data_IF_186121285923
#
_entry.id   IF_186121285923
#
_cell.length_a   1.000
_cell.length_b   1.000
_cell.length_c   1.000
_cell.angle_alpha   90.00
_cell.angle_beta   90.00
_cell.angle_gamma   90.00
#
_symmetry.space_group_name_H-M   'P 1'
#
loop_
_entity.id
_entity.type
_entity.pdbx_description
1 polymer ?
#
# COMPACT_ATOMS: atom_id res chain seq x y z
N UNK A 1 -6.77 -15.22 -8.00
CA UNK A 1 -5.84 -15.73 -7.78
C UNK A 1 -4.58 -15.23 -9.16
N UNK A 2 -4.35 -14.32 -9.23
CA UNK A 2 -4.08 -14.04 -10.64
C UNK A 2 -2.31 -14.32 -10.35
N UNK A 3 -1.85 -15.05 -9.57
CA UNK A 3 -0.14 -15.01 -8.67
C UNK A 3 -0.11 -16.25 -8.96
N UNK A 4 -1.73 -17.83 -9.28
CA UNK A 4 -1.26 -19.07 -9.31
C UNK A 4 -0.81 -19.34 -10.73
N UNK A 5 -1.05 -18.33 -11.80
CA UNK A 5 -0.90 -19.09 -12.99
C UNK A 5 0.17 -18.48 -13.89
N UNK A 6 0.90 -17.79 -13.57
CA UNK A 6 2.56 -17.61 -13.16
C UNK A 6 3.56 -17.86 -12.95
N UNK A 7 4.22 -18.96 -13.78
CA UNK A 7 4.91 -20.50 -13.74
C UNK A 7 6.33 -19.80 -12.93
N UNK A 8 7.05 -20.24 -12.36
CA UNK A 8 8.72 -19.78 -11.83
C UNK A 8 9.32 -19.18 -12.62
N UNK A 9 9.38 -19.50 -14.49
CA UNK A 9 10.23 -18.76 -15.09
C UNK A 9 9.50 -17.25 -14.95
N UNK A 10 8.58 -16.78 -15.00
CA UNK A 10 7.94 -15.25 -15.07
C UNK A 10 8.32 -14.18 -13.99
N UNK A 11 8.33 -14.99 -13.07
CA UNK A 11 9.01 -14.80 -11.65
C UNK A 11 10.38 -14.27 -11.95
N UNK A 12 11.36 -15.06 -12.21
CA UNK A 12 12.65 -14.92 -12.62
C UNK A 12 12.61 -14.21 -13.47
N UNK A 13 12.31 -14.22 -14.65
CA UNK A 13 12.68 -12.95 -15.66
C UNK A 13 12.33 -11.82 -14.94
N UNK A 14 11.19 -11.31 -14.46
CA UNK A 14 10.66 -10.18 -13.67
C UNK A 14 11.94 -10.08 -12.76
N UNK A 15 12.65 -10.45 -11.91
CA UNK A 15 13.53 -10.44 -11.07
C UNK A 15 15.06 -9.83 -12.09
N UNK A 16 15.51 -10.67 -12.97
CA UNK A 16 16.34 -10.50 -14.21
C UNK A 16 16.05 -9.02 -14.74
N UNK A 17 15.10 -8.33 -15.17
CA UNK A 17 14.80 -7.22 -15.82
C UNK A 17 14.84 -6.16 -14.74
N UNK A 18 14.41 -6.24 -13.19
CA UNK A 18 14.66 -5.48 -12.12
C UNK A 18 15.99 -5.21 -11.36
N UNK A 19 16.52 -6.12 -11.46
CA UNK A 19 18.26 -6.51 -11.16
C UNK A 19 19.47 -5.73 -12.46
N UNK A 20 18.48 -5.30 -14.28
CA UNK A 20 19.09 -5.16 -14.88
C UNK A 20 18.90 -3.28 -15.00
N UNK A 21 18.10 -2.04 -14.04
CA UNK A 21 17.91 -1.13 -13.78
C UNK A 21 19.15 -0.94 -12.88
N UNK A 22 19.23 0.24 -13.48
CA UNK A 22 20.08 0.92 -12.28
C UNK A 22 19.48 1.53 -10.96
N UNK A 23 20.11 0.88 -10.04
CA UNK A 23 19.56 1.41 -8.81
C UNK A 23 19.23 2.95 -8.50
N UNK A 24 19.66 3.86 -8.75
CA UNK A 24 20.01 5.44 -9.22
C UNK A 24 18.69 5.89 -10.25
N UNK A 25 18.38 5.09 -11.10
CA UNK A 25 17.15 5.17 -12.25
C UNK A 25 15.77 4.29 -11.98
N UNK A 26 16.10 3.80 -11.03
CA UNK A 26 14.38 2.70 -10.12
C UNK A 26 13.60 3.59 -9.44
N UNK A 27 12.82 5.04 -9.91
CA UNK A 27 12.04 5.79 -9.56
C UNK A 27 10.89 4.83 -9.47
N UNK A 28 10.62 3.59 -9.81
CA UNK A 28 9.77 2.96 -8.63
C UNK A 28 9.79 2.61 -7.82
N UNK A 29 10.66 2.31 -6.87
CA UNK A 29 11.46 2.20 -6.03
C UNK A 29 11.40 0.47 -5.81
N UNK A 30 11.49 -0.81 -6.47
CA UNK A 30 11.55 -1.51 -6.91
C UNK A 30 12.91 -2.92 -6.86
N UNK A 31 14.34 -2.13 -7.16
CA UNK A 31 15.32 -2.60 -7.06
C UNK A 31 15.56 -3.20 -5.81
N UNK A 32 16.03 -4.32 -5.70
CA UNK A 32 16.38 -5.16 -4.51
C UNK A 32 17.31 -3.95 -3.58
N UNK A 33 18.21 -3.07 -4.44
CA UNK A 33 19.03 -2.84 -3.67
C UNK A 33 18.32 -0.86 -2.49
N UNK A 34 17.04 -0.82 -3.52
CA UNK A 34 16.31 0.29 -3.18
C UNK A 34 15.21 0.10 -1.71
N UNK A 35 15.44 -1.33 -1.95
CA UNK A 35 14.34 -2.02 -0.67
C UNK A 35 15.39 -2.35 0.26
N UNK A 36 16.49 -2.90 -0.42
CA UNK A 36 17.46 -3.31 1.25
C UNK A 36 17.77 -1.77 2.19
N UNK A 37 17.92 -0.85 0.86
CA UNK A 37 17.96 1.04 2.21
C UNK A 37 16.84 1.25 3.01
N UNK A 38 15.76 0.91 2.05
CA UNK A 38 14.37 1.67 3.09
C UNK A 38 14.69 0.51 4.24
N UNK A 39 14.83 -0.72 3.63
CA UNK A 39 14.46 -1.72 5.00
C UNK A 39 15.66 -1.55 6.07
N UNK A 40 16.88 -0.47 6.17
CA UNK A 40 17.91 -0.11 6.80
C UNK A 40 17.00 0.90 7.57
N UNK A 41 16.44 1.96 7.15
CA UNK A 41 16.19 3.43 7.30
C UNK A 41 16.87 4.47 6.06
N UNK A 42 17.47 4.01 5.25
CA UNK A 42 18.58 4.81 4.54
C UNK A 42 17.79 4.66 3.12
N UNK A 43 16.45 5.39 2.91
CA UNK A 43 15.81 5.04 1.61
C UNK A 43 16.45 6.35 0.34
N UNK A 44 16.97 5.46 -0.48
CA UNK A 44 17.09 6.24 -1.99
C UNK A 44 16.39 6.52 -2.25
N UNK A 45 15.03 5.94 -2.78
CA UNK A 45 14.10 5.80 -3.78
C UNK A 45 12.78 4.34 -3.21
N UNK A 46 11.99 5.20 -2.70
CA UNK A 46 10.48 4.33 -1.78
C UNK A 46 9.31 4.15 -3.17
N UNK A 47 8.93 2.92 -2.90
CA UNK A 47 8.28 2.43 -3.66
C UNK A 47 7.21 3.52 -3.59
N UNK A 48 6.68 4.09 -4.53
CA UNK A 48 5.62 5.34 -5.10
C UNK A 48 4.32 5.04 -4.49
N UNK A 49 3.80 3.75 -4.56
CA UNK A 49 2.47 3.87 -3.56
C UNK A 49 2.91 4.04 -2.07
N UNK A 50 3.45 3.05 -1.84
CA UNK A 50 3.57 3.26 -0.29
C UNK A 50 3.86 4.65 0.29
N UNK A 51 5.52 5.64 -0.66
CA UNK A 51 5.43 6.63 -0.32
C UNK A 51 3.85 7.96 -0.73
N UNK A 52 3.15 7.15 -1.74
CA UNK A 52 1.93 8.04 -1.37
C UNK A 52 0.70 7.97 -0.38
N UNK A 53 0.84 6.88 0.50
CA UNK A 53 0.28 6.58 1.77
C UNK A 53 0.81 7.50 2.89
N UNK A 54 2.30 7.61 2.35
CA UNK A 54 2.78 8.07 3.81
C UNK A 54 2.80 9.85 3.62
N UNK A 55 2.75 10.15 2.45
CA UNK A 55 2.51 11.65 2.32
C UNK A 55 0.58 11.69 2.56
N UNK A 56 -0.09 10.89 2.54
CA UNK A 56 -1.55 11.35 2.80
C UNK A 56 -1.57 11.30 4.53
N UNK A 57 -0.83 10.50 5.06
CA UNK A 57 -1.02 10.72 6.70
C UNK A 57 -0.02 12.29 6.62
N UNK A 58 0.89 12.60 6.01
CA UNK A 58 1.78 13.79 6.85
C UNK A 58 0.82 14.71 6.24
N UNK A 59 -0.23 14.97 5.34
CA UNK A 59 -0.83 16.17 4.59
C UNK A 59 -2.21 16.20 5.70
N UNK A 60 -2.80 14.99 6.10
CA UNK A 60 -3.77 15.21 7.34
C UNK A 60 -3.75 15.55 8.56
N UNK A 61 -1.92 15.55 9.02
CA UNK A 61 -1.58 15.32 10.00
C UNK A 61 -1.74 14.13 10.89
N UNK A 62 -2.26 13.05 10.39
CA UNK A 62 -1.97 11.98 11.24
C UNK A 62 -0.96 11.08 11.67
N UNK A 63 -0.65 11.12 13.01
CA UNK A 63 0.49 10.99 13.71
C UNK A 63 0.19 9.83 13.90
N UNK A 64 1.41 8.78 13.84
CA UNK A 64 1.55 6.92 13.73
C UNK A 64 1.96 6.79 15.29
N UNK A 65 3.11 7.46 15.78
CA UNK A 65 4.02 7.28 17.11
C UNK A 65 2.23 6.48 17.92
N UNK A 66 2.31 5.56 18.74
CA UNK A 66 1.45 5.06 19.33
C UNK A 66 0.61 4.31 18.58
N UNK A 67 0.13 4.06 17.64
CA UNK A 67 -1.23 3.62 16.77
C UNK A 67 -0.57 1.82 16.32
N UNK A 68 -1.46 1.06 16.48
CA UNK A 68 -1.26 -0.11 15.84
C UNK A 68 -1.83 -0.18 14.23
N UNK A 69 -0.73 -0.39 13.30
CA UNK A 69 -1.07 -0.21 11.60
C UNK A 69 -1.29 -1.67 11.39
N UNK A 70 -2.07 -2.43 10.83
CA UNK A 70 -2.75 -3.53 10.46
C UNK A 70 -2.83 -3.17 9.03
N UNK A 71 -1.52 -3.96 8.50
CA UNK A 71 -1.32 -3.96 7.06
C UNK A 71 -1.74 -5.15 6.35
N UNK A 72 -2.75 -5.52 5.28
CA UNK A 72 -3.59 -6.49 4.66
C UNK A 72 -3.05 -6.58 3.37
N UNK A 73 -2.24 -7.41 2.94
CA UNK A 73 -1.17 -7.79 2.12
C UNK A 73 0.55 -7.89 2.19
N UNK A 74 0.94 -8.50 1.56
CA UNK A 74 2.35 -8.67 1.98
C UNK A 74 3.57 -8.52 0.42
N UNK A 75 2.72 -8.37 -0.66
CA UNK A 75 3.51 -7.89 -1.31
C UNK A 75 5.03 -7.04 -1.67
N UNK A 76 5.91 -7.11 -2.58
CA UNK A 76 7.09 -6.00 -2.25
C UNK A 76 6.65 -4.89 -2.79
N UNK A 77 6.04 -4.92 -3.61
CA UNK A 77 5.71 -3.11 -4.40
C UNK A 77 4.57 -2.48 -3.31
N UNK A 78 3.83 -3.00 -2.69
CA UNK A 78 2.81 -2.00 -1.71
C UNK A 78 3.52 -3.01 0.18
N UNK A 79 2.85 -3.76 0.33
CA UNK A 79 2.64 -4.37 2.03
C UNK A 79 4.07 -4.21 2.21
N UNK A 80 4.49 -4.99 1.93
CA UNK A 80 6.37 -4.91 2.99
C UNK A 80 6.91 -3.54 3.00
N UNK A 81 6.67 -2.99 1.93
CA UNK A 81 7.71 -1.86 1.77
C UNK A 81 6.47 -0.59 2.79
N UNK A 82 5.74 -0.70 2.78
CA UNK A 82 4.77 -0.18 3.77
C UNK A 82 4.67 -0.78 5.47
N UNK A 83 4.80 -1.77 5.80
CA UNK A 83 5.24 -2.26 6.63
C UNK A 83 6.29 -1.68 7.27
N UNK A 84 7.69 -1.35 6.66
CA UNK A 84 8.89 -0.80 6.87
C UNK A 84 8.21 0.68 7.52
N UNK A 85 8.17 1.45 6.22
CA UNK A 85 7.53 2.79 6.48
C UNK A 85 7.14 3.16 7.41
N UNK A 86 6.03 2.31 7.78
CA UNK A 86 4.87 2.63 9.25
C UNK A 86 5.81 2.27 10.48
N UNK A 87 6.41 1.85 10.25
CA UNK A 87 7.35 1.00 11.91
C UNK A 87 8.80 1.82 11.86
N UNK A 88 9.17 2.74 10.89
CA UNK A 88 10.73 3.30 10.76
C UNK A 88 10.58 4.06 11.92
N UNK A 89 11.60 5.14 12.78
CA UNK A 89 11.24 6.04 13.98
C UNK A 89 11.36 7.22 13.18
N UNK A 90 10.44 8.12 13.22
CA UNK A 90 10.39 9.49 12.63
C UNK A 90 8.99 9.91 12.16
N UNK A 91 8.50 11.27 12.30
CA UNK A 91 7.61 11.81 12.02
C UNK A 91 6.49 11.12 11.04
N UNK A 92 4.92 10.89 11.26
CA UNK A 92 4.03 10.42 10.58
C UNK A 92 4.30 9.09 10.45
N UNK A 93 5.57 8.22 11.05
CA UNK A 93 5.72 7.15 11.24
C UNK A 93 6.19 6.69 12.80
N UNK A 94 6.99 5.58 13.24
CA UNK A 94 6.82 5.14 14.47
C UNK A 94 5.56 4.08 15.19
N UNK A 95 4.83 3.39 14.19
CA UNK A 95 3.58 3.17 14.86
C UNK A 95 4.02 1.07 14.87
N UNK A 96 3.61 0.24 15.82
CA UNK A 96 3.50 -0.89 15.90
C UNK A 96 2.52 -1.51 14.88
N UNK A 97 3.42 -2.42 13.98
CA UNK A 97 3.09 -2.53 12.55
C UNK A 97 2.65 -3.96 12.64
N UNK A 98 1.54 -4.43 12.28
CA UNK A 98 1.32 -6.20 11.92
C UNK A 98 1.26 -5.91 10.48
N UNK A 99 1.93 -7.01 10.05
CA UNK A 99 1.54 -7.23 8.57
C UNK A 99 0.83 -8.75 8.28
N UNK A 100 -0.48 -8.97 7.72
CA UNK A 100 -1.38 -9.58 7.62
C UNK A 100 -1.32 -10.36 5.74
N UNK A 101 -1.60 -11.87 5.33
CA UNK A 101 -1.41 -11.95 4.51
C UNK A 101 -2.53 -13.26 4.41
N UNK A 102 -2.50 -14.13 3.39
CA UNK A 102 -3.54 -15.02 3.32
C UNK A 102 -3.15 -16.71 3.64
N UNK A 103 -1.80 -16.48 4.40
CA UNK A 103 -1.77 -17.61 5.75
C UNK A 103 -1.93 -16.98 6.90
N UNK A 104 -2.28 -15.99 7.13
CA UNK A 104 -2.83 -15.52 8.75
C UNK A 104 -4.20 -16.03 9.07
N UNK A 105 -4.27 -16.91 10.01
CA UNK A 105 -5.37 -16.98 10.91
C UNK A 105 -5.51 -15.89 11.51
N UNK A 106 -7.19 -16.08 11.95
CA UNK A 106 -8.00 -15.32 12.12
C UNK A 106 -7.86 -13.22 11.97
N UNK A 107 -7.76 -13.45 10.52
CA UNK A 107 -7.37 -11.78 9.93
C UNK A 107 -8.19 -10.65 10.87
N UNK A 108 -9.53 -11.26 11.13
CA UNK A 108 -10.41 -10.25 11.87
C UNK A 108 -10.24 -9.53 13.18
N UNK A 109 -9.56 -10.55 13.71
CA UNK A 109 -9.13 -10.24 15.26
C UNK A 109 -7.57 -9.08 14.76
N UNK A 110 -7.01 -9.19 14.10
CA UNK A 110 -5.98 -7.88 14.01
C UNK A 110 -6.27 -6.43 13.19
N UNK A 111 -7.81 -6.74 12.64
CA UNK A 111 -8.38 -5.55 12.01
C UNK A 111 -9.13 -4.92 12.71
N UNK A 112 -9.73 -5.76 13.59
CA UNK A 112 -10.22 -5.17 14.75
C UNK A 112 -9.76 -4.24 15.74
N UNK A 113 -8.50 -4.49 16.20
CA UNK A 113 -7.65 -3.74 17.01
C UNK A 113 -6.84 -2.93 16.91
N UNK A 114 -7.43 -2.72 15.29
CA UNK A 114 -5.62 -1.61 14.67
C UNK A 114 -6.82 -0.42 14.59
N UNK A 115 -5.92 0.79 14.95
CA UNK A 115 -6.01 2.06 14.96
C UNK A 115 -6.29 2.48 13.14
N UNK A 116 -5.60 1.83 12.72
CA UNK A 116 -5.26 2.37 11.24
C UNK A 116 -5.46 0.78 9.86
N UNK A 117 -5.91 0.85 9.24
CA UNK A 117 -6.05 -0.47 8.29
C UNK A 117 -5.64 -0.29 7.01
N UNK A 118 -4.67 -0.61 6.22
CA UNK A 118 -4.28 -0.23 5.40
C UNK A 118 -4.34 -1.87 4.21
N UNK A 119 -4.79 -1.84 3.40
CA UNK A 119 -5.37 -2.46 2.54
C UNK A 119 -4.75 -2.95 1.23
N UNK A 120 -4.29 -3.78 1.04
CA UNK A 120 -3.38 -3.74 -0.27
C UNK A 120 -3.61 -5.65 -0.50
N UNK A 121 -4.78 -6.16 -0.81
CA UNK A 121 -4.94 -7.62 -0.81
C UNK A 121 -5.45 -7.74 -2.73
N UNK A 122 -5.97 -7.01 -3.46
CA UNK A 122 -6.28 -7.14 -4.99
C UNK A 122 -7.77 -7.64 -4.46
N UNK A 123 -8.53 -8.34 -3.47
CA UNK A 123 -10.01 -8.96 -3.28
C UNK A 123 -11.16 -7.27 -2.93
N UNK A 124 -12.31 -7.42 -3.88
CA UNK A 124 -12.66 -6.67 -4.11
C UNK A 124 -14.25 -6.71 -2.49
N UNK A 125 -13.96 -5.09 -2.58
CA UNK A 125 -15.03 -5.34 -0.88
C UNK A 125 -14.64 -6.31 -0.42
N UNK A 126 -13.49 -6.52 0.01
CA UNK A 126 -13.24 -7.89 1.23
C UNK A 126 -13.49 -7.47 2.61
N UNK A 127 -13.12 -6.00 3.15
CA UNK A 127 -13.20 -5.60 4.22
C UNK A 127 -14.39 -4.70 4.58
N UNK A 128 -15.33 -5.17 5.45
CA UNK A 128 -16.56 -4.32 5.64
C UNK A 128 -16.43 -3.95 7.15
N UNK A 129 -17.36 -3.26 7.45
CA UNK A 129 -17.74 -2.50 9.06
C UNK A 129 -17.40 -3.19 10.02
N UNK A 130 -18.18 -4.79 9.96
CA UNK A 130 -18.48 -5.51 10.71
C UNK A 130 -16.99 -5.76 11.22
N UNK A 131 -15.69 -5.25 10.83
CA UNK A 131 -14.09 -6.16 10.41
C UNK A 131 -13.17 -5.50 11.05
N UNK A 132 -13.68 -4.23 11.12
CA UNK A 132 -12.68 -2.91 11.72
C UNK A 132 -13.51 -2.24 12.92
N UNK A 133 -12.39 -1.84 13.85
CA UNK A 133 -12.39 -1.16 15.05
C UNK A 133 -13.02 0.54 14.38
N UNK A 134 -14.29 0.22 15.29
CA UNK A 134 -15.37 1.71 15.29
C UNK A 134 -14.15 2.76 15.22
N UNK A 135 -14.45 4.13 14.52
CA UNK A 135 -13.35 5.27 14.36
C UNK A 135 -11.42 4.88 14.07
N UNK A 136 -11.51 3.61 13.20
CA UNK A 136 -10.26 3.36 12.92
C UNK A 136 -9.98 4.82 11.51
N UNK A 137 -8.88 4.73 10.98
CA UNK A 137 -8.84 4.57 9.33
C UNK A 137 -8.12 3.86 8.52
N UNK A 138 -9.13 4.16 7.38
CA UNK A 138 -8.81 2.83 6.42
C UNK A 138 -8.23 3.34 5.34
N UNK A 139 -6.64 2.52 4.54
CA UNK A 139 -6.05 2.99 3.62
C UNK A 139 -6.85 2.17 2.41
N UNK A 140 -7.25 2.02 1.35
CA UNK A 140 -7.77 1.33 0.47
C UNK A 140 -6.59 1.64 -0.86
N UNK A 141 -5.77 0.68 -0.69
CA UNK A 141 -5.09 0.27 -1.84
C UNK A 141 -5.51 -0.42 -2.72
N UNK A 142 -6.55 -1.07 -3.01
CA UNK A 142 -7.14 -2.06 -3.53
C UNK A 142 -7.83 -1.50 -4.62
N UNK A 143 -7.99 -1.83 -6.12
CA UNK A 143 -8.11 -1.76 -7.46
C UNK A 143 -8.99 -2.38 -8.16
N UNK A 144 -10.00 -2.81 -8.36
CA UNK A 144 -10.81 -3.98 -8.39
C UNK A 144 -11.15 -3.45 -9.44
N UNK A 145 -11.49 -4.32 -10.67
CA UNK A 145 -12.63 -4.39 -11.50
C UNK A 145 -13.84 -5.57 -10.98
N UNK A 146 -14.98 -4.62 -10.65
CA UNK A 146 -16.06 -5.73 -11.03
C UNK A 146 -17.48 -5.50 -11.82
N UNK A 147 -17.65 -6.16 -12.44
CA UNK A 147 -19.01 -6.44 -13.29
C UNK A 147 -20.07 -5.42 -12.68
N UNK A 148 -20.42 -4.13 -14.46
CA UNK A 148 -21.64 -3.25 -14.04
C UNK A 148 -22.21 -3.17 -14.97
N UNK A 149 -23.38 -2.91 -14.84
CA UNK A 149 -24.38 -2.24 -16.19
C UNK A 149 -24.03 -0.96 -17.02
N UNK A 150 -23.17 -0.16 -16.28
CA UNK A 150 -22.74 0.72 -17.01
C UNK A 150 -21.88 0.67 -18.45
N UNK A 151 -22.18 1.54 -18.96
CA UNK A 151 -21.38 1.70 -20.59
C UNK A 151 -20.37 1.02 -20.56
N UNK A 152 -19.25 0.85 -19.97
CA UNK A 152 -18.28 0.37 -19.88
C UNK A 152 -17.97 -1.06 -19.24
N UNK A 153 -18.96 -1.36 -18.84
CA UNK A 153 -18.92 -3.06 -18.37
C UNK A 153 -18.65 -3.29 -17.07
N UNK A 154 -17.87 -2.39 -16.35
CA UNK A 154 -17.40 -2.82 -15.04
C UNK A 154 -17.23 -1.61 -14.26
N UNK A 155 -17.35 -1.51 -13.15
CA UNK A 155 -16.88 -0.51 -11.97
C UNK A 155 -15.68 -0.38 -11.32
N UNK A 156 -14.89 0.72 -10.90
CA UNK A 156 -14.06 0.35 -9.52
C UNK A 156 -14.05 0.48 -8.51
N UNK A 157 -13.80 -0.63 -7.49
CA UNK A 157 -13.59 -0.48 -6.33
C UNK A 157 -12.60 -1.41 -5.68
N UNK A 158 -12.86 -0.70 -4.29
CA UNK A 158 -11.15 -0.90 -3.50
C UNK A 158 -11.35 -2.36 -3.19
N UNK A 159 -10.82 -2.77 -2.08
CA UNK A 159 -10.75 -3.92 -1.45
C UNK A 159 -11.30 -3.62 0.11
N UNK A 160 -11.91 -2.85 0.59
CA UNK A 160 -12.88 -2.22 0.87
C UNK A 160 -14.23 -1.98 0.85
N UNK A 161 -15.37 -2.43 1.48
CA UNK A 161 -16.70 -2.03 1.00
C UNK A 161 -16.99 -0.79 1.71
N UNK A 162 -16.15 0.32 0.81
CA UNK A 162 -16.71 1.60 1.00
C UNK A 162 -17.95 2.33 1.46
N UNK A 163 -18.78 1.46 0.91
CA UNK A 163 -20.35 1.98 1.64
C UNK A 163 -20.55 1.84 3.49
N UNK A 164 -20.19 0.63 3.34
CA UNK A 164 -20.49 -0.01 5.02
C UNK A 164 -19.60 0.54 5.71
N UNK A 165 -18.01 1.18 5.82
CA UNK A 165 -17.51 2.30 6.10
C UNK A 165 -17.82 3.36 6.65
N UNK A 166 -18.63 4.42 5.75
CA UNK A 166 -18.95 5.58 5.90
C UNK A 166 -19.89 6.00 7.23
N UNK A 167 -19.31 6.38 8.29
CA UNK A 167 -20.36 6.59 9.79
C UNK A 167 -19.70 5.35 10.59
N UNK A 168 -18.82 4.48 10.21
CA UNK A 168 -17.84 3.63 11.24
C UNK A 168 -16.58 3.93 11.34
N UNK A 169 -16.03 4.05 10.20
CA UNK A 169 -14.44 4.85 10.41
C UNK A 169 -14.04 5.96 10.43
N UNK A 170 -13.36 6.43 11.09
CA UNK A 170 -13.34 7.92 11.09
C UNK A 170 -12.93 8.71 9.69
N UNK A 171 -12.02 7.99 9.01
CA UNK A 171 -11.61 8.02 7.42
C UNK A 171 -11.66 6.71 6.74
N UNK A 172 -12.00 7.17 5.58
CA UNK A 172 -11.78 6.28 4.76
C UNK A 172 -10.98 6.66 3.40
N UNK A 173 -10.08 5.88 2.52
CA UNK A 173 -9.85 6.48 1.06
C UNK A 173 -10.78 6.21 -0.05
N UNK A 174 -11.17 6.68 -0.71
CA UNK A 174 -11.94 6.61 -2.14
C UNK A 174 -11.60 5.66 -3.17
N UNK A 175 -11.86 4.43 -3.70
CA UNK A 175 -11.87 4.01 -4.70
C UNK A 175 -12.92 4.14 -6.32
N UNK A 176 -12.66 4.50 -6.90
CA UNK A 176 -11.52 5.44 -7.75
C UNK A 176 -11.14 6.31 -6.89
N UNK A 177 -9.80 7.49 -7.18
CA UNK A 177 -9.82 8.38 -6.65
C UNK A 177 -8.91 9.03 -5.22
N UNK A 178 -8.50 7.75 -4.76
CA UNK A 178 -7.46 7.62 -3.27
C UNK A 178 -6.31 7.64 -3.78
N UNK A 179 -6.04 6.59 -3.48
CA UNK A 179 -3.93 6.26 -3.43
C UNK A 179 -3.78 6.18 -4.87
N UNK A 180 -4.72 5.79 -5.43
CA UNK A 180 -4.21 5.31 -7.31
C UNK A 180 -3.16 6.70 -7.51
N UNK A 181 -4.32 8.42 -8.13
CA UNK A 181 -3.62 9.43 -8.10
C UNK A 181 -2.33 9.70 -7.40
N UNK A 182 -2.40 9.62 -6.17
CA UNK A 182 -0.91 9.65 -5.35
C UNK A 182 -0.06 8.63 -5.83
N UNK A 183 0.02 7.71 -6.36
CA UNK A 183 1.10 6.92 -6.44
C UNK A 183 1.90 6.91 -8.30
N UNK A 184 0.70 7.98 -8.68
CA UNK A 184 1.67 8.63 -9.86
C UNK A 184 1.96 9.83 -9.88
N UNK A 185 1.84 11.09 -8.61
CA UNK A 185 1.93 12.09 -8.01
C UNK A 185 3.92 11.86 -7.62
N UNK A 186 3.66 10.42 -7.24
CA UNK A 186 4.73 10.42 -6.35
C UNK A 186 6.14 9.33 -7.11
N UNK A 187 5.37 9.14 -8.49
CA UNK A 187 6.02 8.36 -9.45
C UNK A 187 7.05 9.52 -9.91
N UNK A 188 6.12 11.03 -10.27
CA UNK A 188 6.97 12.09 -10.58
C UNK A 188 7.20 12.84 -9.80
N UNK A 189 7.24 12.97 -8.70
CA UNK A 189 8.65 13.16 -7.52
C UNK A 189 9.67 12.45 -7.64
N UNK A 190 9.20 10.78 -7.39
CA UNK A 190 10.82 10.13 -7.70
C UNK A 190 11.58 10.51 -9.12
N UNK A 191 11.22 10.61 -9.99
CA UNK A 191 11.39 11.39 -11.49
C UNK A 191 12.17 12.73 -10.94
N UNK A 192 11.73 13.28 -10.64
CA UNK A 192 12.48 14.75 -10.96
C UNK A 192 14.04 14.51 -9.40
N UNK A 193 13.80 13.88 -8.27
CA UNK A 193 14.43 13.34 -7.68
C UNK A 193 15.83 13.03 -8.18
N UNK A 194 15.65 12.08 -9.32
CA UNK A 194 16.38 11.36 -9.68
C UNK A 194 17.32 12.19 -10.82
N UNK A 195 16.30 12.75 -11.48
CA UNK A 195 17.18 13.95 -12.35
C UNK A 195 17.96 14.79 -11.52
N UNK A 196 17.38 14.98 -10.49
CA UNK A 196 18.37 16.19 -9.70
C UNK A 196 19.80 15.84 -9.17
N UNK A 197 19.60 14.06 -9.28
CA UNK A 197 20.42 13.68 -8.15
C UNK A 197 21.83 13.13 -9.43
N UNK A 198 20.96 12.87 -10.41
CA UNK A 198 22.28 12.00 -11.66
C UNK A 198 22.86 13.18 -12.78
N UNK A 199 22.25 14.46 -12.51
CA UNK A 199 22.56 15.35 -13.54
C UNK A 199 23.93 16.03 -13.46
#
# INVERSE_FOLDING_TARGET
DLVSSRGLGDVYKRQLVLNSIDPKKDVDGFHPYNLGCLAIGKPSFVPCTPKGVMRIFEHYNIELSGKHVVIVGRSNIVGRPQSILTSLKGSYSNATTTLCHSGTKDLFSYTLMADIVILALGSPEFLSNENIKKGSIVIDVGINRVPDSNKKGYRLVGDADFSSMIGHASAITPVPGGIGPMTIAMLVENTIEAAENNG
#
